data_IF_523170896644
#
_entry.id   IF_523170896644
#
_cell.length_a   1.000
_cell.length_b   1.000
_cell.length_c   1.000
_cell.angle_alpha   90.00
_cell.angle_beta   90.00
_cell.angle_gamma   90.00
#
_symmetry.space_group_name_H-M   'P 1'
#
loop_
_entity.id
_entity.type
_entity.pdbx_description
1 polymer ?
#
# COMPACT_ATOMS: atom_id res chain seq x y z
N UNK A 1 36.01 -7.71 -45.71
CA UNK A 1 36.15 -7.89 -43.70
C UNK A 1 36.20 -6.19 -43.33
N UNK A 2 36.90 -5.57 -43.90
CA UNK A 2 37.50 -3.89 -43.45
C UNK A 2 35.41 -3.71 -43.79
N UNK A 3 34.91 -3.86 -44.30
CA UNK A 3 33.49 -2.99 -44.50
C UNK A 3 32.86 -3.23 -43.34
N UNK A 4 33.01 -5.05 -43.48
CA UNK A 4 31.94 -5.56 -42.40
C UNK A 4 31.73 -5.07 -41.05
N UNK A 5 33.37 -5.41 -40.12
CA UNK A 5 33.79 -5.00 -39.06
C UNK A 5 33.26 -3.35 -38.89
N UNK A 6 33.37 -2.47 -39.99
CA UNK A 6 32.56 -0.91 -39.83
C UNK A 6 31.42 -0.78 -39.64
N UNK A 7 31.14 -1.87 -40.18
CA UNK A 7 29.27 -1.78 -40.65
C UNK A 7 28.91 -2.40 -38.82
N UNK A 8 29.01 -3.68 -38.53
CA UNK A 8 28.93 -3.77 -36.74
C UNK A 8 29.42 -3.37 -36.01
N UNK A 9 30.49 -2.36 -35.99
CA UNK A 9 30.76 -1.45 -35.02
C UNK A 9 30.05 -0.30 -34.93
N UNK A 10 29.85 0.44 -36.06
CA UNK A 10 28.47 1.38 -35.85
C UNK A 10 27.30 0.99 -35.46
N UNK A 11 26.93 -0.67 -35.48
CA UNK A 11 25.68 -0.94 -35.28
C UNK A 11 25.73 -1.47 -33.88
N UNK A 12 27.04 -1.35 -33.15
CA UNK A 12 27.24 -1.61 -31.80
C UNK A 12 26.96 -3.72 -31.59
N UNK A 13 27.35 -4.18 -32.47
CA UNK A 13 27.12 -5.93 -32.59
C UNK A 13 28.22 -6.51 -32.28
N UNK A 14 28.95 -6.36 -31.66
CA UNK A 14 30.29 -7.07 -30.94
C UNK A 14 30.05 -8.75 -31.58
N UNK A 15 28.99 -9.42 -31.44
CA UNK A 15 29.30 -10.98 -31.60
C UNK A 15 29.33 -11.27 -32.75
N UNK A 16 29.22 -10.42 -34.01
CA UNK A 16 29.37 -10.36 -35.56
C UNK A 16 30.67 -10.00 -35.93
N UNK A 17 31.49 -10.25 -34.95
CA UNK A 17 32.80 -9.31 -34.73
C UNK A 17 33.91 -11.11 -35.07
N UNK A 18 33.31 -12.15 -36.11
CA UNK A 18 33.82 -12.98 -35.84
C UNK A 18 34.47 -13.65 -37.35
N UNK A 19 35.97 -14.78 -37.37
CA UNK A 19 35.74 -14.97 -38.85
C UNK A 19 34.99 -15.47 -39.58
N UNK A 20 34.66 -14.56 -40.71
CA UNK A 20 33.98 -15.03 -41.58
C UNK A 20 33.06 -16.11 -42.69
N UNK A 21 34.42 -17.09 -42.21
CA UNK A 21 34.34 -18.52 -42.76
C UNK A 21 33.18 -19.31 -41.78
N UNK A 22 32.21 -19.71 -42.81
CA UNK A 22 31.11 -20.67 -42.34
C UNK A 22 31.48 -21.29 -41.37
N UNK A 23 32.68 -22.36 -40.94
CA UNK A 23 32.93 -23.22 -40.25
C UNK A 23 33.52 -22.74 -39.13
N UNK A 24 33.87 -21.31 -39.12
CA UNK A 24 34.74 -20.60 -37.89
C UNK A 24 34.08 -19.43 -37.73
N UNK A 25 33.92 -19.51 -36.15
CA UNK A 25 33.23 -18.40 -35.77
C UNK A 25 33.89 -17.99 -34.60
N UNK A 26 35.42 -17.88 -34.45
CA UNK A 26 36.20 -17.48 -33.54
C UNK A 26 36.26 -16.15 -33.53
N UNK A 27 36.44 -15.28 -32.22
CA UNK A 27 36.00 -13.74 -32.32
C UNK A 27 37.13 -13.27 -33.08
N UNK A 28 37.48 -12.41 -33.94
CA UNK A 28 38.36 -11.20 -34.07
C UNK A 28 39.75 -11.08 -32.90
N UNK A 29 40.64 -11.58 -32.95
CA UNK A 29 41.69 -10.82 -31.76
C UNK A 29 41.54 -8.74 -32.00
N UNK A 30 42.30 -9.15 -31.00
CA UNK A 30 41.89 -7.30 -31.21
C UNK A 30 43.21 -6.70 -32.08
N UNK A 31 44.31 -7.40 -32.21
CA UNK A 31 45.40 -6.66 -33.03
C UNK A 31 44.51 -6.47 -34.38
N UNK A 32 44.19 -7.30 -35.08
CA UNK A 32 43.49 -7.56 -36.60
C UNK A 32 42.60 -6.61 -35.95
N UNK A 33 41.91 -6.44 -35.18
CA UNK A 33 40.54 -5.04 -35.55
C UNK A 33 41.47 -3.74 -35.75
N UNK A 34 42.54 -3.37 -34.75
CA UNK A 34 42.83 -2.49 -34.96
C UNK A 34 43.21 -2.07 -36.22
N UNK A 35 44.17 -3.54 -36.93
CA UNK A 35 44.39 -2.88 -38.22
C UNK A 35 43.56 -2.88 -39.68
N UNK A 36 42.00 -3.38 -38.98
CA UNK A 36 40.92 -3.07 -39.91
C UNK A 36 40.11 -1.89 -40.04
N UNK A 37 39.90 -1.58 -38.67
CA UNK A 37 39.45 -0.28 -38.08
C UNK A 37 40.01 0.61 -38.21
N UNK A 38 41.30 0.78 -38.40
CA UNK A 38 42.23 2.08 -38.01
C UNK A 38 41.45 2.69 -36.57
N UNK A 39 41.81 3.68 -36.07
CA UNK A 39 42.17 4.39 -35.00
C UNK A 39 41.12 4.42 -34.03
N UNK A 40 40.13 5.64 -35.02
CA UNK A 40 38.67 5.99 -34.80
C UNK A 40 37.74 4.40 -34.40
N UNK A 41 37.38 3.57 -35.18
CA UNK A 41 37.10 2.07 -35.35
C UNK A 41 37.31 1.37 -34.37
N UNK A 42 38.62 1.57 -34.20
CA UNK A 42 38.56 0.55 -32.80
C UNK A 42 38.34 1.54 -31.41
N UNK A 43 38.72 2.81 -31.11
CA UNK A 43 38.44 3.06 -30.46
C UNK A 43 36.82 2.67 -29.78
N UNK A 44 36.07 3.00 -31.14
CA UNK A 44 34.21 2.83 -31.02
C UNK A 44 34.39 1.35 -30.57
N UNK A 45 34.98 0.38 -31.11
CA UNK A 45 34.76 -0.90 -30.86
C UNK A 45 35.15 -0.90 -28.91
N UNK A 46 36.09 -0.78 -28.42
CA UNK A 46 37.12 -0.43 -27.27
C UNK A 46 35.86 -0.21 -26.62
N UNK A 47 34.98 0.74 -26.92
CA UNK A 47 34.21 1.51 -26.08
C UNK A 47 33.16 0.30 -25.52
N UNK A 48 32.50 0.23 -26.78
CA UNK A 48 31.40 -0.88 -26.96
C UNK A 48 31.85 -1.75 -26.29
N UNK A 49 32.76 -2.74 -26.65
CA UNK A 49 33.06 -3.65 -25.50
C UNK A 49 33.27 -3.57 -24.19
N UNK A 50 33.92 -2.80 -24.09
CA UNK A 50 33.79 -2.24 -22.23
C UNK A 50 32.36 -1.86 -21.91
N UNK A 51 31.55 -1.26 -22.32
CA UNK A 51 29.97 -1.19 -21.64
C UNK A 51 29.51 -2.37 -22.06
N UNK A 52 29.70 -3.64 -23.21
CA UNK A 52 29.13 -4.40 -22.77
C UNK A 52 29.43 -5.53 -21.14
N UNK A 53 30.94 -5.33 -21.29
CA UNK A 53 31.55 -6.19 -19.97
C UNK A 53 30.52 -5.00 -18.47
N UNK A 54 30.62 -3.83 -18.43
CA UNK A 54 29.68 -3.37 -17.58
C UNK A 54 28.60 -3.73 -17.21
N UNK A 55 28.02 -3.49 -18.17
CA UNK A 55 26.42 -4.34 -18.28
C UNK A 55 26.32 -5.71 -18.01
N UNK A 56 27.50 -6.45 -18.11
CA UNK A 56 27.40 -7.83 -17.32
C UNK A 56 27.59 -7.87 -16.02
N UNK A 57 28.22 -7.29 -15.30
CA UNK A 57 28.29 -7.10 -13.68
C UNK A 57 26.78 -6.57 -13.11
N UNK A 58 26.33 -7.26 -12.62
CA UNK A 58 25.10 -6.76 -11.99
C UNK A 58 25.42 -6.01 -10.76
N UNK A 59 26.47 -6.12 -9.65
CA UNK A 59 26.71 -5.05 -8.78
C UNK A 59 27.35 -4.01 -9.29
N UNK A 60 27.42 -3.34 -10.55
CA UNK A 60 28.15 -2.15 -11.15
C UNK A 60 26.89 -1.33 -11.12
N UNK A 61 27.06 -0.24 -10.12
CA UNK A 61 26.38 0.76 -9.98
C UNK A 61 27.23 2.16 -10.26
N UNK A 62 26.53 3.37 -10.15
CA UNK A 62 27.23 4.65 -11.12
C UNK A 62 26.66 5.80 -9.57
N UNK A 63 28.06 6.28 -9.60
CA UNK A 63 28.18 7.01 -8.52
C UNK A 63 26.85 8.52 -8.87
N UNK A 64 26.12 9.03 -8.38
CA UNK A 64 24.75 9.91 -8.46
C UNK A 64 25.70 11.22 -8.35
N UNK A 65 27.15 11.94 -8.31
CA UNK A 65 27.74 13.01 -8.31
C UNK A 65 29.04 13.38 -9.33
N UNK A 66 29.61 11.92 -9.59
CA UNK A 66 30.19 12.28 -10.65
C UNK A 66 30.44 10.84 -11.42
N UNK A 67 29.35 10.30 -11.82
CA UNK A 67 29.22 9.20 -12.62
C UNK A 67 30.55 8.13 -13.02
N UNK A 68 31.31 7.67 -11.55
CA UNK A 68 32.07 6.71 -11.37
C UNK A 68 31.32 5.42 -11.45
N UNK A 69 31.93 4.77 -12.13
CA UNK A 69 31.46 3.08 -11.79
C UNK A 69 31.95 2.76 -10.08
N UNK A 70 30.75 2.09 -9.53
CA UNK A 70 31.13 1.75 -7.73
C UNK A 70 30.64 0.61 -7.94
N UNK A 71 31.27 -0.01 -6.37
CA UNK A 71 30.89 -1.98 -6.26
C UNK A 71 29.40 -1.83 -5.31
N UNK A 72 28.20 -2.19 -5.52
CA UNK A 72 27.28 -2.14 -4.78
C UNK A 72 27.63 -3.50 -3.79
N UNK A 73 27.29 -3.15 -2.61
CA UNK A 73 27.62 -4.25 -1.55
C UNK A 73 26.41 -3.99 -0.75
N UNK A 74 25.72 -4.79 -0.48
CA UNK A 74 24.63 -4.81 0.67
C UNK A 74 23.20 -3.26 0.15
N UNK A 75 22.80 -3.20 -0.81
CA UNK A 75 22.43 -1.77 -1.45
C UNK A 75 23.08 -0.62 -1.42
N UNK A 76 24.17 -0.83 -0.38
CA UNK A 76 24.92 0.65 -0.47
C UNK A 76 25.99 0.76 -1.23
N UNK A 77 26.97 1.46 -1.79
CA UNK A 77 27.94 1.77 -2.54
C UNK A 77 28.52 2.89 -2.09
N UNK A 78 30.23 2.89 -2.41
CA UNK A 78 31.01 3.86 -1.98
C UNK A 78 32.02 4.37 -3.49
N UNK A 79 31.96 5.77 -3.48
CA UNK A 79 32.46 6.20 -4.57
C UNK A 79 33.71 5.78 -4.79
N UNK A 80 35.12 5.21 -5.49
CA UNK A 80 35.96 5.42 -5.66
C UNK A 80 37.10 6.79 -5.74
N UNK A 81 35.95 7.92 -6.12
CA UNK A 81 36.32 8.66 -6.91
C UNK A 81 36.03 10.23 -5.96
N UNK A 82 34.97 10.30 -5.79
CA UNK A 82 34.65 11.27 -4.66
C UNK A 82 34.38 10.83 -3.31
N UNK A 83 34.84 9.02 -2.65
CA UNK A 83 34.27 8.83 -1.35
C UNK A 83 32.46 9.13 -1.15
N UNK A 84 32.21 9.72 -1.59
CA UNK A 84 30.82 9.50 -1.72
C UNK A 84 30.11 8.09 -1.33
N UNK A 85 29.51 8.26 -0.17
CA UNK A 85 28.89 6.50 0.38
C UNK A 85 27.28 6.87 0.22
N UNK A 86 26.16 5.94 -0.68
CA UNK A 86 25.32 6.15 -0.68
C UNK A 86 24.61 4.73 -1.06
N UNK A 87 23.07 4.87 -1.09
CA UNK A 87 22.19 3.94 -0.85
C UNK A 87 22.07 3.96 -2.35
N UNK A 88 22.06 2.50 -2.87
CA UNK A 88 22.13 2.25 -4.33
C UNK A 88 20.51 2.06 -4.95
N UNK A 89 19.41 2.08 -4.11
CA UNK A 89 18.10 1.79 -4.15
C UNK A 89 17.18 3.78 -4.12
N UNK A 90 17.93 4.55 -3.32
CA UNK A 90 17.19 6.04 -3.71
C UNK A 90 18.36 6.87 -4.11
N UNK A 91 19.87 6.48 -4.33
CA UNK A 91 21.07 7.12 -4.93
C UNK A 91 20.55 8.50 -3.84
N UNK A 92 20.85 8.45 -2.81
CA UNK A 92 21.15 9.36 -1.43
C UNK A 92 22.23 9.05 -0.51
N UNK A 93 22.82 9.64 0.28
CA UNK A 93 23.28 9.37 1.24
C UNK A 93 23.08 8.11 1.75
N UNK A 94 23.86 7.39 1.84
CA UNK A 94 23.77 5.92 2.96
C UNK A 94 23.18 6.27 4.42
N UNK A 95 21.76 5.34 4.48
CA UNK A 95 21.08 5.88 5.82
C UNK A 95 20.77 4.32 6.16
N UNK A 96 20.85 4.02 7.51
CA UNK A 96 20.21 3.04 8.70
C UNK A 96 18.78 2.72 9.42
N UNK A 97 18.25 2.29 9.08
CA UNK A 97 17.17 2.29 10.25
C UNK A 97 15.51 3.45 9.43
N UNK A 98 16.14 4.28 9.08
CA UNK A 98 15.19 5.09 8.22
C UNK A 98 14.50 4.48 6.74
N UNK A 99 13.27 4.15 6.75
CA UNK A 99 12.44 4.31 5.47
C UNK A 99 13.35 4.87 3.94
N UNK A 100 13.83 3.83 3.36
CA UNK A 100 14.41 4.49 1.85
C UNK A 100 13.66 4.71 0.71
N UNK A 101 12.91 3.87 0.54
CA UNK A 101 11.74 3.78 -0.47
C UNK A 101 10.88 2.75 0.39
N UNK A 102 9.46 3.04 -0.38
CA UNK A 102 8.84 2.10 0.27
C UNK A 102 8.80 0.85 -0.70
N UNK A 103 8.44 -0.16 0.10
CA UNK A 103 8.13 -1.57 -0.21
C UNK A 103 8.05 -2.22 -1.89
N UNK A 104 7.10 -1.25 -2.06
CA UNK A 104 6.38 -1.50 -3.42
C UNK A 104 7.56 -1.17 -4.48
N UNK A 105 8.27 -0.32 -4.44
CA UNK A 105 9.08 1.06 -5.31
C UNK A 105 10.51 -0.13 -4.98
N UNK A 106 10.86 -1.05 -3.97
CA UNK A 106 12.15 -1.99 -4.26
C UNK A 106 11.97 -2.61 -4.61
N UNK A 107 9.95 -3.81 -4.28
CA UNK A 107 10.16 -4.71 -5.45
C UNK A 107 10.35 -4.54 -6.83
N UNK A 108 9.75 -2.93 -7.69
CA UNK A 108 10.08 -2.96 -8.64
C UNK A 108 11.41 -2.66 -9.25
N UNK A 109 11.94 -1.99 -8.34
CA UNK A 109 13.84 -2.06 -8.56
C UNK A 109 14.13 -3.31 -8.84
N UNK A 110 14.10 -4.25 -8.13
CA UNK A 110 14.65 -5.85 -7.88
C UNK A 110 13.87 -6.21 -8.96
N UNK A 111 12.76 -6.47 -9.39
CA UNK A 111 12.15 -6.82 -10.55
C UNK A 111 12.85 -6.68 -11.86
N UNK A 112 13.10 -5.05 -12.18
CA UNK A 112 13.80 -4.51 -13.14
C UNK A 112 15.01 -4.81 -13.63
N UNK A 113 15.75 -5.17 -12.01
CA UNK A 113 17.37 -5.14 -12.33
C UNK A 113 17.49 -6.72 -12.68
N UNK A 114 16.27 -7.78 -12.32
CA UNK A 114 16.48 -9.35 -12.79
C UNK A 114 16.02 -9.09 -14.08
N UNK A 115 15.75 -8.45 -15.31
CA UNK A 115 15.36 -8.08 -16.52
C UNK A 115 16.14 -7.92 -17.27
N UNK A 116 16.96 -6.78 -16.60
CA UNK A 116 18.36 -6.15 -17.43
C UNK A 116 19.39 -6.88 -17.53
N UNK A 117 19.73 -7.78 -16.44
CA UNK A 117 20.99 -8.42 -16.23
C UNK A 117 20.69 -9.38 -16.25
N UNK A 118 21.72 -10.46 -16.87
CA UNK A 118 22.48 -12.12 -16.40
C UNK A 118 23.06 -12.53 -15.38
N UNK A 119 21.97 -12.18 -14.06
CA UNK A 119 22.31 -12.29 -12.99
C UNK A 119 22.93 -13.74 -12.38
N UNK A 120 24.17 -13.93 -11.78
CA UNK A 120 24.60 -15.15 -11.25
C UNK A 120 22.82 -15.73 -10.39
N UNK A 121 23.44 -17.08 -10.67
CA UNK A 121 21.77 -18.01 -10.21
C UNK A 121 21.76 -17.63 -8.26
N UNK A 122 22.85 -17.84 -7.61
CA UNK A 122 23.30 -16.87 -6.00
C UNK A 122 22.04 -15.60 -6.02
N UNK A 123 22.42 -14.85 -6.57
CA UNK A 123 22.25 -13.69 -6.37
C UNK A 123 20.82 -13.30 -7.06
N UNK A 124 20.06 -13.99 -7.63
CA UNK A 124 18.79 -14.24 -8.60
C UNK A 124 18.17 -15.23 -7.20
N UNK A 125 18.47 -16.01 -7.07
CA UNK A 125 17.91 -16.41 -5.79
C UNK A 125 17.63 -15.46 -3.88
N UNK A 126 18.93 -14.41 -3.95
CA UNK A 126 19.18 -13.87 -2.75
C UNK A 126 17.50 -12.50 -3.30
N UNK A 127 17.56 -12.36 -3.93
CA UNK A 127 16.89 -11.46 -4.64
C UNK A 127 15.40 -11.66 -4.69
N UNK A 128 15.02 -12.89 -5.03
CA UNK A 128 13.72 -13.78 -5.05
C UNK A 128 13.70 -13.53 -3.61
N UNK A 129 14.14 -14.55 -2.84
CA UNK A 129 13.87 -14.30 -1.41
C UNK A 129 13.38 -12.96 -0.55
N UNK A 130 13.83 -11.74 -0.83
CA UNK A 130 13.88 -10.81 -0.26
C UNK A 130 12.37 -9.90 -1.08
N UNK A 131 11.94 -10.23 -2.51
CA UNK A 131 10.97 -9.71 -2.72
C UNK A 131 9.75 -10.43 -2.48
N UNK A 132 9.94 -12.05 -2.37
CA UNK A 132 8.71 -12.52 -1.80
C UNK A 132 8.30 -12.55 -0.19
N UNK A 133 9.11 -12.42 0.72
CA UNK A 133 9.42 -11.14 2.02
C UNK A 133 8.57 -10.19 2.00
N UNK A 134 8.96 -8.81 1.13
CA UNK A 134 8.61 -7.73 0.91
C UNK A 134 6.64 -7.90 0.48
N UNK A 135 6.19 -9.47 -0.68
CA UNK A 135 5.33 -9.42 -0.73
C UNK A 135 4.16 -10.31 0.27
N UNK A 136 4.49 -11.26 1.07
CA UNK A 136 4.27 -11.75 1.91
C UNK A 136 3.84 -10.80 3.25
N UNK A 137 4.51 -9.77 3.47
CA UNK A 137 4.44 -8.55 4.41
C UNK A 137 3.55 -7.40 3.88
N UNK A 138 3.42 -7.50 2.39
CA UNK A 138 2.41 -6.30 2.00
C UNK A 138 1.03 -7.19 2.20
N UNK A 139 0.97 -8.38 1.89
CA UNK A 139 -0.42 -9.19 2.18
C UNK A 139 -0.61 -9.43 3.47
N UNK A 140 0.30 -9.89 4.56
CA UNK A 140 -0.30 -9.48 6.03
C UNK A 140 -0.75 -8.25 6.33
N UNK A 141 -0.62 -7.38 5.87
CA UNK A 141 -0.64 -5.75 6.06
C UNK A 141 -2.33 -5.64 5.33
N UNK A 142 -2.59 -6.21 4.62
CA UNK A 142 -3.47 -5.92 3.50
C UNK A 142 -4.79 -5.15 3.91
N UNK A 143 -4.92 -6.21 4.79
CA UNK A 143 -6.27 -6.13 5.74
C UNK A 143 -6.22 -6.04 7.22
N UNK A 144 -5.04 -5.58 7.47
CA UNK A 144 -4.59 -5.11 8.93
C UNK A 144 -3.87 -3.52 9.24
N UNK A 145 -4.41 -3.04 9.96
CA UNK A 145 -3.34 -1.54 10.27
C UNK A 145 -2.44 -1.73 11.28
N UNK A 146 -1.39 -0.95 11.32
CA UNK A 146 -0.20 -0.87 12.45
C UNK A 146 -0.49 0.43 13.26
N UNK A 147 -0.14 -0.12 14.37
CA UNK A 147 -0.64 0.55 15.83
C UNK A 147 0.01 2.00 15.39
N UNK A 148 0.25 3.05 15.76
CA UNK A 148 0.41 4.12 15.42
C UNK A 148 1.95 4.61 16.50
N UNK A 149 2.20 3.54 17.93
CA UNK A 149 2.91 3.47 18.99
C UNK A 149 3.79 2.53 18.88
N UNK A 150 3.20 1.30 18.52
CA UNK A 150 4.42 0.10 18.20
C UNK A 150 4.26 -0.46 17.36
N UNK A 151 3.28 -0.20 15.92
CA UNK A 151 3.42 -1.07 15.17
C UNK A 151 2.91 -1.95 15.28
N UNK A 152 2.18 -2.91 16.05
CA UNK A 152 2.22 -4.28 15.80
C UNK A 152 0.78 -4.11 15.18
N UNK A 153 0.81 -5.01 13.84
CA UNK A 153 -0.37 -5.39 12.64
C UNK A 153 -2.00 -5.86 13.62
N UNK A 154 -2.88 -5.11 13.29
CA UNK A 154 -4.19 -4.99 14.34
C UNK A 154 -5.44 -5.27 13.14
N UNK A 155 -6.04 -6.19 12.92
CA UNK A 155 -6.91 -6.48 11.84
C UNK A 155 -8.02 -5.96 12.42
N UNK A 156 -8.98 -5.12 11.88
CA UNK A 156 -10.31 -4.94 11.72
C UNK A 156 -11.05 -5.70 12.71
N UNK A 157 -11.73 -5.73 14.10
CA UNK A 157 -13.20 -6.57 14.61
C UNK A 157 -14.58 -5.82 14.74
N UNK A 158 -14.65 -5.92 13.38
CA UNK A 158 -16.19 -5.18 13.44
C UNK A 158 -16.52 -3.94 13.66
N UNK A 159 -17.21 -3.13 12.40
CA UNK A 159 -18.32 -2.04 13.01
C UNK A 159 -17.51 -0.64 13.39
N UNK A 160 -16.75 -0.85 14.26
CA UNK A 160 -16.06 0.37 14.99
C UNK A 160 -14.97 0.71 14.42
N UNK A 161 -14.58 2.14 13.81
CA UNK A 161 -13.26 2.45 13.80
C UNK A 161 -12.70 2.79 15.04
N UNK A 162 -13.29 3.16 16.09
CA UNK A 162 -12.10 3.37 17.83
C UNK A 162 -11.63 1.70 17.58
N UNK A 163 -10.32 1.54 17.70
CA UNK A 163 -9.57 0.33 18.07
C UNK A 163 -8.41 0.03 19.30
N UNK A 164 -8.39 -0.70 19.96
CA UNK A 164 -7.94 -0.81 21.30
C UNK A 164 -6.88 -1.51 20.19
N UNK A 165 -5.16 -1.73 20.34
CA UNK A 165 -4.36 -2.16 20.80
C UNK A 165 -3.72 -3.37 21.34
N UNK A 166 -4.08 -5.06 21.47
CA UNK A 166 -3.86 -5.37 22.59
C UNK A 166 -2.34 -5.38 22.83
N UNK A 167 -1.10 -5.22 22.23
CA UNK A 167 -0.20 -5.21 22.74
C UNK A 167 0.34 -3.77 23.47
N UNK A 168 0.06 -2.50 23.33
CA UNK A 168 0.23 -1.52 24.00
C UNK A 168 -0.69 -0.90 24.67
N UNK A 169 -2.09 -1.22 24.57
CA UNK A 169 -3.38 -0.54 25.02
C UNK A 169 -4.06 0.80 24.44
N UNK A 170 -2.93 1.35 23.61
CA UNK A 170 -3.58 2.68 23.55
C UNK A 170 -4.56 2.64 22.26
N UNK A 171 -5.58 3.50 22.32
CA UNK A 171 -6.80 3.79 21.16
C UNK A 171 -6.16 4.11 20.19
N UNK A 172 -6.93 3.76 18.99
CA UNK A 172 -6.09 4.30 17.74
C UNK A 172 -7.83 4.20 17.01
N UNK A 173 -7.33 5.01 15.45
CA UNK A 173 -9.03 5.68 14.70
C UNK A 173 -8.20 4.61 13.28
N UNK A 174 -8.95 3.21 13.40
CA UNK A 174 -8.45 2.45 12.25
C UNK A 174 -8.77 3.09 10.93
N UNK A 175 -9.65 3.96 10.73
CA UNK A 175 -9.75 4.62 9.46
C UNK A 175 -8.41 5.29 9.23
N UNK A 176 -8.05 6.58 9.94
CA UNK A 176 -7.52 7.61 9.81
C UNK A 176 -5.85 6.72 10.36
N UNK A 177 -5.90 5.87 10.82
CA UNK A 177 -4.33 5.70 11.71
C UNK A 177 -3.73 6.78 12.61
N UNK A 178 -4.98 7.23 13.01
CA UNK A 178 -4.20 8.34 14.59
C UNK A 178 -4.40 8.05 15.27
N UNK A 179 -3.69 8.17 16.56
CA UNK A 179 -3.42 8.02 18.09
C UNK A 179 -4.96 8.77 18.62
N UNK A 180 -6.04 7.88 19.17
CA UNK A 180 -7.11 8.65 20.09
C UNK A 180 -6.93 8.60 21.37
N UNK A 181 -7.73 9.26 21.94
CA UNK A 181 -7.34 9.63 23.46
C UNK A 181 -9.23 8.74 24.42
N UNK A 182 -10.05 8.66 23.13
CA UNK A 182 -11.32 8.16 22.86
C UNK A 182 -12.26 8.31 21.85
N UNK A 183 -13.19 9.22 21.87
CA UNK A 183 -14.75 9.13 21.20
C UNK A 183 -14.46 10.39 20.65
N UNK A 184 -13.23 11.65 21.27
CA UNK A 184 -13.20 12.87 20.77
C UNK A 184 -13.31 13.08 19.18
N UNK A 185 -12.31 11.93 18.77
CA UNK A 185 -11.59 12.20 16.90
C UNK A 185 -13.32 11.97 15.74
N UNK A 186 -14.32 11.25 16.68
CA UNK A 186 -15.16 11.32 15.76
C UNK A 186 -16.02 12.17 15.70
N UNK A 187 -16.27 12.96 17.07
CA UNK A 187 -17.04 13.88 17.01
C UNK A 187 -16.84 15.04 16.14
N UNK A 188 -15.82 15.60 15.81
CA UNK A 188 -15.85 17.08 15.41
C UNK A 188 -16.10 16.85 13.86
N UNK A 189 -16.46 15.84 13.23
CA UNK A 189 -16.57 15.21 11.85
C UNK A 189 -15.19 15.06 11.14
N UNK A 190 -14.08 14.57 12.22
CA UNK A 190 -12.51 14.63 11.34
C UNK A 190 -12.77 13.38 10.75
N UNK A 191 -13.32 11.72 11.46
CA UNK A 191 -13.81 10.80 10.94
C UNK A 191 -14.64 10.41 11.49
N UNK A 192 -15.24 9.48 10.61
CA UNK A 192 -16.68 8.20 11.32
C UNK A 192 -16.55 7.55 12.08
N UNK A 193 -17.08 6.78 12.61
CA UNK A 193 -16.84 6.05 14.08
C UNK A 193 -17.56 4.56 13.29
N UNK A 194 -18.70 4.66 12.53
CA UNK A 194 -19.29 3.28 11.49
C UNK A 194 -19.08 3.77 10.34
N UNK A 195 -18.46 2.45 9.36
CA UNK A 195 -18.91 2.57 8.38
C UNK A 195 -20.19 2.91 8.17
N UNK A 196 -20.52 3.53 7.06
CA UNK A 196 -21.69 3.30 6.36
C UNK A 196 -21.96 2.19 5.35
N UNK A 197 -22.75 0.83 5.58
CA UNK A 197 -23.04 0.06 5.06
C UNK A 197 -23.39 1.10 3.47
N UNK A 198 -22.63 0.29 2.83
CA UNK A 198 -23.94 0.59 1.11
C UNK A 198 -24.33 -0.33 0.96
N UNK A 199 -25.81 -0.19 1.00
CA UNK A 199 -26.41 -1.70 0.43
C UNK A 199 -26.20 -1.61 -0.62
N UNK A 200 -25.58 -2.01 -1.32
CA UNK A 200 -24.83 -2.83 -2.57
C UNK A 200 -26.13 -4.58 -2.76
N UNK A 201 -26.96 -4.10 -2.93
CA UNK A 201 -28.13 -5.02 -3.50
C UNK A 201 -27.61 -5.91 -4.78
N UNK A 202 -27.12 -6.89 -4.76
CA UNK A 202 -26.00 -7.72 -5.11
C UNK A 202 -27.56 -8.44 -6.36
N UNK A 203 -28.45 -8.08 -6.55
CA UNK A 203 -29.58 -9.19 -7.34
C UNK A 203 -30.14 -8.38 -8.40
N UNK A 204 -29.58 -7.46 -9.41
CA UNK A 204 -30.08 -6.78 -10.91
C UNK A 204 -28.98 -7.35 -11.73
N UNK A 205 -28.73 -8.77 -12.01
CA UNK A 205 -27.94 -9.19 -13.33
C UNK A 205 -27.87 -10.29 -13.77
N UNK A 206 -28.90 -10.87 -14.83
CA UNK A 206 -29.06 -11.76 -15.57
C UNK A 206 -29.83 -13.17 -14.66
N UNK A 207 -31.14 -13.33 -15.20
CA UNK A 207 -31.72 -14.40 -15.79
C UNK A 207 -33.25 -14.49 -15.91
N UNK A 208 -33.00 -14.32 -17.55
CA UNK A 208 -34.41 -14.45 -18.35
C UNK A 208 -34.84 -15.79 -18.00
N UNK A 209 -36.08 -16.21 -17.88
CA UNK A 209 -37.16 -17.39 -18.68
C UNK A 209 -37.49 -17.91 -17.65
N UNK A 210 -38.17 -18.28 -16.68
CA UNK A 210 -39.04 -19.72 -16.67
C UNK A 210 -40.57 -19.03 -16.12
N UNK A 211 -41.72 -18.85 -16.68
CA UNK A 211 -42.97 -18.97 -17.09
C UNK A 211 -43.52 -19.59 -15.90
N UNK A 212 -44.78 -19.27 -14.66
CA UNK A 212 -45.27 -19.95 -13.54
C UNK A 212 -46.43 -18.79 -13.53
N UNK A 213 -47.76 -18.87 -13.67
CA UNK A 213 -49.10 -18.06 -13.14
C UNK A 213 -49.24 -17.38 -12.14
N UNK A 214 -49.93 -16.29 -12.27
CA UNK A 214 -50.16 -15.17 -11.06
C UNK A 214 -51.57 -15.20 -10.83
N UNK A 215 -51.58 -15.93 -9.41
CA UNK A 215 -52.41 -16.16 -8.38
C UNK A 215 -51.82 -16.58 -7.39
N UNK A 216 -52.53 -16.30 -5.90
CA UNK A 216 -51.89 -16.63 -4.63
C UNK A 216 -50.48 -16.12 -4.05
N UNK A 217 -50.50 -15.45 -2.85
CA UNK A 217 -51.23 -15.22 -1.68
C UNK A 217 -51.13 -13.77 -1.54
N UNK A 218 -52.33 -13.38 -0.91
CA UNK A 218 -52.63 -11.40 -0.22
C UNK A 218 -52.38 -12.21 1.21
N UNK A 219 -51.01 -12.02 1.47
CA UNK A 219 -50.43 -12.15 3.30
C UNK A 219 -50.51 -10.71 3.26
N UNK A 220 -51.85 -10.58 4.45
CA UNK A 220 -51.91 -9.58 5.12
C UNK A 220 -50.88 -8.53 5.65
N UNK A 221 -50.62 -6.90 5.07
CA UNK A 221 -49.40 -6.14 5.61
C UNK A 221 -50.02 -5.70 7.05
N UNK A 222 -49.51 -6.25 7.95
CA UNK A 222 -49.81 -5.65 9.26
C UNK A 222 -49.40 -4.07 9.27
N UNK A 223 -50.48 -3.29 9.81
CA UNK A 223 -50.06 -1.71 9.82
C UNK A 223 -48.75 -1.42 10.81
N UNK A 224 -47.73 -0.93 9.84
CA UNK A 224 -46.95 -0.83 10.32
C UNK A 224 -46.61 0.43 11.69
N UNK A 225 -46.44 -0.45 12.77
CA UNK A 225 -45.93 0.53 13.87
C UNK A 225 -44.65 1.29 13.74
N UNK A 226 -44.83 2.44 13.25
CA UNK A 226 -43.64 3.43 13.15
C UNK A 226 -43.02 4.01 14.58
N UNK A 227 -41.93 2.66 14.76
CA UNK A 227 -41.42 2.90 15.68
C UNK A 227 -40.65 4.56 16.30
N UNK A 228 -41.41 5.05 17.11
CA UNK A 228 -40.38 5.90 17.25
C UNK A 228 -39.28 6.25 17.85
N UNK A 229 -38.39 6.65 17.33
CA UNK A 229 -36.73 6.26 17.31
C UNK A 229 -35.92 7.53 18.09
N UNK A 230 -35.48 7.48 18.65
CA UNK A 230 -35.11 8.97 19.42
C UNK A 230 -33.06 8.47 19.40
N UNK A 231 -32.42 9.46 18.34
CA UNK A 231 -31.18 9.89 18.32
C UNK A 231 -30.35 9.95 19.52
N UNK A 232 -29.87 9.46 20.02
CA UNK A 232 -28.47 9.69 21.40
C UNK A 232 -27.92 11.31 20.70
N UNK A 233 -27.96 12.40 21.53
CA UNK A 233 -27.09 13.43 21.38
C UNK A 233 -25.98 13.50 20.96
N UNK A 234 -24.70 12.41 21.91
CA UNK A 234 -23.63 11.93 21.97
C UNK A 234 -23.03 11.18 21.47
N UNK A 235 -23.89 9.64 20.24
CA UNK A 235 -23.48 8.66 19.76
C UNK A 235 -24.35 8.96 18.62
N UNK A 236 -25.43 9.46 18.57
CA UNK A 236 -26.37 9.45 17.04
C UNK A 236 -27.00 8.12 17.21
N UNK A 237 -27.26 7.37 18.07
CA UNK A 237 -27.48 5.95 17.93
C UNK A 237 -29.41 6.39 18.13
N UNK A 238 -30.16 5.69 17.16
CA UNK A 238 -31.57 5.70 17.67
C UNK A 238 -31.95 4.53 18.68
N UNK A 239 -32.30 4.92 19.76
CA UNK A 239 -32.72 4.14 20.84
C UNK A 239 -34.24 4.44 21.27
N UNK A 240 -34.86 3.08 21.53
CA UNK A 240 -36.39 3.90 21.35
C UNK A 240 -36.63 4.04 22.98
N UNK A 241 -37.59 5.05 23.58
CA UNK A 241 -38.16 5.17 25.21
C UNK A 241 -38.63 4.27 25.55
N UNK A 242 -38.83 4.22 26.80
CA UNK A 242 -39.54 2.82 27.44
C UNK A 242 -40.71 3.57 28.11
N UNK A 243 -41.72 2.85 27.49
CA UNK A 243 -43.45 3.31 27.74
C UNK A 243 -43.16 5.16 27.95
N UNK A 244 -43.97 5.53 28.97
CA UNK A 244 -43.99 6.98 28.73
C UNK A 244 -42.57 7.56 29.97
N UNK A 245 -41.46 7.28 29.51
CA UNK A 245 -39.78 7.59 30.36
C UNK A 245 -39.48 8.30 29.37
N UNK A 246 -39.41 10.06 29.31
CA UNK A 246 -38.54 10.97 28.12
C UNK A 246 -36.83 10.41 29.26
N UNK A 247 -36.15 9.58 30.28
CA UNK A 247 -35.65 9.98 30.46
C UNK A 247 -34.72 8.38 29.66
N UNK A 248 -34.01 8.78 28.83
CA UNK A 248 -33.45 8.17 27.86
C UNK A 248 -31.96 7.29 27.69
N UNK A 249 -31.42 6.18 28.28
CA UNK A 249 -30.15 5.52 28.29
C UNK A 249 -29.71 4.93 26.99
N UNK A 250 -28.66 5.09 26.30
CA UNK A 250 -28.49 5.04 24.90
C UNK A 250 -27.69 3.84 25.33
N UNK A 251 -28.02 2.77 24.65
CA UNK A 251 -27.10 1.65 25.10
C UNK A 251 -25.86 1.58 24.39
N UNK A 252 -25.43 1.69 22.97
CA UNK A 252 -24.39 2.77 22.42
C UNK A 252 -23.01 2.87 23.54
N UNK A 253 -23.86 3.95 24.06
CA UNK A 253 -22.38 4.99 24.89
C UNK A 253 -22.79 5.13 25.95
N UNK A 254 -23.65 4.36 26.98
CA UNK A 254 -24.59 4.28 27.81
C UNK A 254 -24.69 5.51 28.76
N UNK A 255 -24.80 6.87 27.55
CA UNK A 255 -25.24 8.20 27.98
C UNK A 255 -26.52 8.06 28.68
N UNK A 256 -27.06 8.79 28.78
CA UNK A 256 -28.54 9.80 29.70
C UNK A 256 -28.92 11.00 28.96
N UNK A 257 -30.18 10.89 28.35
CA UNK A 257 -30.86 12.35 27.50
C UNK A 257 -31.94 12.04 27.50
N UNK A 258 -32.87 12.96 27.06
CA UNK A 258 -34.34 13.13 27.12
C UNK A 258 -34.94 13.50 25.80
N UNK A 259 -35.94 12.66 25.97
CA UNK A 259 -36.59 12.42 24.44
C UNK A 259 -36.95 13.54 23.88
N UNK A 260 -37.53 14.92 24.47
CA UNK A 260 -38.42 15.56 24.53
C UNK A 260 -37.42 16.82 23.78
N UNK A 261 -36.19 16.89 24.35
CA UNK A 261 -35.60 18.03 23.55
C UNK A 261 -33.87 17.67 23.45
N UNK A 262 -34.21 16.06 23.61
CA UNK A 262 -32.79 15.51 22.77
C UNK A 262 -31.46 16.13 23.41
N UNK A 263 -31.32 17.19 25.15
CA UNK A 263 -30.41 17.10 25.30
C UNK A 263 -30.03 15.99 26.35
N UNK A 264 -28.50 16.26 26.58
CA UNK A 264 -27.99 15.16 27.64
C UNK A 264 -28.30 15.42 29.32
N UNK A 265 -28.53 14.66 30.22
CA UNK A 265 -29.49 14.54 31.28
C UNK A 265 -27.98 14.11 31.87
N UNK A 266 -27.38 14.96 33.03
CA UNK A 266 -26.26 14.25 33.61
C UNK A 266 -26.61 14.17 34.91
N UNK A 267 -28.32 14.81 35.64
CA UNK A 267 -28.84 14.43 36.69
C UNK A 267 -30.34 14.21 36.36
N UNK A 268 -31.05 13.77 36.47
CA UNK A 268 -32.73 13.78 36.54
C UNK A 268 -33.43 14.49 36.98
N UNK A 269 -33.21 14.68 37.97
CA UNK A 269 -33.82 15.55 38.77
C UNK A 269 -33.34 17.13 38.89
N UNK A 270 -32.88 17.64 37.98
CA UNK A 270 -32.01 18.82 37.09
C UNK A 270 -32.41 19.42 36.30
N UNK A 271 -33.20 17.68 35.49
CA UNK A 271 -33.00 18.37 33.90
C UNK A 271 -35.16 18.36 33.50
N UNK A 272 -35.63 17.45 34.64
CA UNK A 272 -37.01 16.69 34.98
C UNK A 272 -37.79 17.28 35.87
N UNK A 273 -38.76 18.04 35.87
CA UNK A 273 -39.29 19.08 36.73
C UNK A 273 -40.17 19.82 36.50
N UNK A 274 -40.98 21.26 37.41
CA UNK A 274 -41.83 22.43 36.85
C UNK A 274 -41.21 23.64 35.93
N UNK A 275 -39.91 23.52 36.27
CA UNK A 275 -39.23 24.20 35.05
C UNK A 275 -38.34 23.66 34.24
N UNK A 276 -38.34 22.69 34.49
CA UNK A 276 -37.45 21.41 33.27
C UNK A 276 -38.52 20.86 32.23
N UNK A 277 -38.05 19.73 31.86
CA UNK A 277 -39.00 18.92 30.58
C UNK A 277 -39.51 17.97 31.68
N UNK A 278 -40.36 17.28 31.05
CA UNK A 278 -41.68 16.84 31.85
C UNK A 278 -41.09 15.10 31.43
N UNK A 279 -40.76 14.81 32.57
CA UNK A 279 -40.00 12.97 32.57
C UNK A 279 -41.18 12.19 31.89
N UNK A 280 -41.90 12.00 32.14
CA UNK A 280 -43.41 10.71 31.79
C UNK A 280 -44.26 11.45 30.74
N UNK A 281 -44.21 11.53 29.32
CA UNK A 281 -45.30 11.86 28.32
C UNK A 281 -45.58 10.73 27.72
N UNK A 282 -46.76 10.47 26.98
CA UNK A 282 -47.67 9.57 25.87
C UNK A 282 -46.52 10.13 24.64
N UNK A 283 -46.73 8.85 23.55
CA UNK A 283 -45.97 8.83 22.53
C UNK A 283 -46.68 9.51 21.38
#
# INVERSE_FOLDING_TARGET
MESHCKIHVKEGNLMQLACPDTNCRNPLPPSVLKSLLRDDGYAQWESFALQKLLDAMPDLVYCPRCSAACLEVDNDAQCPGCFFTFCTLCKRRRHVGDTCITPEEKIRILKERQKLYSIPEEQLLKEKREIDELINIQEALRDSKQCPRCKMAISKIEGCNKMTCGNCGRFFCYRCNKAIGGYDHFWNGNCDMFEREQDENPQQQDDENFGGDPDEDAELLEPEWVLLTYPCPNCGRRNEKLGTNNHILCIGCRGHYCALCRKRVLRGEQHFGPRGCQQHTED
#
